data_IF_119337582807
#
_entry.id   IF_119337582807
#
_cell.length_a   1.000
_cell.length_b   1.000
_cell.length_c   1.000
_cell.angle_alpha   90.00
_cell.angle_beta   90.00
_cell.angle_gamma   90.00
#
_symmetry.space_group_name_H-M   'P 1'
#
loop_
_entity.id
_entity.type
_entity.pdbx_description
1 polymer ?
#
# COMPACT_ATOMS: atom_id res chain seq x y z
N UNK A 1 -10.81 37.44 54.47
CA UNK A 1 -11.57 38.67 53.75
C UNK A 1 -11.10 38.99 52.53
N UNK A 2 -11.29 38.70 51.60
CA UNK A 2 -11.46 39.69 50.25
C UNK A 2 -10.66 39.24 49.56
N UNK A 3 -10.56 38.05 48.63
CA UNK A 3 -9.82 37.81 47.41
C UNK A 3 -10.79 37.66 46.46
N UNK A 4 -11.61 37.36 46.05
CA UNK A 4 -12.27 36.77 45.28
C UNK A 4 -13.47 37.60 44.00
N UNK A 5 -12.92 39.22 43.95
CA UNK A 5 -14.04 40.62 43.11
C UNK A 5 -12.64 40.84 41.80
N UNK A 6 -11.66 40.41 41.46
CA UNK A 6 -11.08 40.58 40.65
C UNK A 6 -11.04 40.08 39.37
N UNK A 7 -12.18 39.08 38.95
CA UNK A 7 -12.16 38.27 37.89
C UNK A 7 -13.11 38.20 37.12
N UNK A 8 -13.93 39.39 37.39
CA UNK A 8 -15.22 39.76 36.64
C UNK A 8 -15.45 41.11 35.42
N UNK A 9 -14.21 42.02 35.10
CA UNK A 9 -13.83 42.56 34.12
C UNK A 9 -13.56 42.15 33.25
N UNK A 10 -12.59 41.05 32.37
CA UNK A 10 -12.24 41.13 31.55
C UNK A 10 -12.84 40.00 30.63
N UNK A 11 -13.82 39.23 30.71
CA UNK A 11 -14.76 38.92 29.77
C UNK A 11 -15.27 39.79 28.76
N UNK A 12 -16.16 40.84 28.86
CA UNK A 12 -17.10 42.20 28.34
C UNK A 12 -15.85 42.85 27.06
N UNK A 13 -14.80 42.69 27.46
CA UNK A 13 -13.72 43.73 26.84
C UNK A 13 -13.35 43.10 24.87
N UNK A 14 -13.81 41.62 24.91
CA UNK A 14 -13.13 40.87 24.07
C UNK A 14 -14.64 40.60 23.03
N UNK A 15 -15.80 41.72 23.19
CA UNK A 15 -16.34 41.08 22.09
C UNK A 15 -17.04 42.06 21.20
N UNK A 16 -16.47 43.49 21.70
CA UNK A 16 -16.31 44.81 20.85
C UNK A 16 -15.35 44.67 19.31
N UNK A 17 -14.68 43.59 19.32
CA UNK A 17 -13.40 43.76 18.12
C UNK A 17 -13.66 42.68 16.91
N UNK A 18 -14.28 41.84 17.12
CA UNK A 18 -14.97 41.63 15.66
C UNK A 18 -16.33 41.98 15.17
N UNK A 19 -15.87 43.02 13.92
CA UNK A 19 -16.88 43.84 13.39
C UNK A 19 -17.78 42.62 12.93
N UNK A 20 -19.13 42.25 12.83
CA UNK A 20 -20.19 41.41 12.24
C UNK A 20 -19.79 40.81 10.71
N UNK A 21 -19.35 39.78 10.53
CA UNK A 21 -19.08 39.56 9.26
C UNK A 21 -20.22 39.44 8.50
N UNK A 22 -20.69 40.33 7.72
CA UNK A 22 -21.78 40.42 6.40
C UNK A 22 -21.88 39.06 6.13
N UNK A 23 -22.94 38.44 6.20
CA UNK A 23 -23.01 37.45 6.14
C UNK A 23 -23.52 37.28 4.77
N UNK A 24 -22.62 37.52 4.07
CA UNK A 24 -22.95 37.23 2.35
C UNK A 24 -23.47 35.98 1.84
N UNK A 25 -24.33 36.23 1.90
CA UNK A 25 -25.21 35.07 0.84
C UNK A 25 -23.93 34.60 -0.24
N UNK A 26 -23.90 33.32 -0.25
CA UNK A 26 -23.19 33.01 -1.43
C UNK A 26 -24.53 32.62 -2.14
N UNK A 27 -24.62 33.32 -3.58
CA UNK A 27 -25.62 33.12 -4.33
C UNK A 27 -25.97 31.77 -4.68
N UNK A 28 -26.55 31.38 -4.91
CA UNK A 28 -27.55 29.71 -4.76
C UNK A 28 -26.08 29.02 -6.20
N UNK A 29 -25.47 28.67 -6.27
CA UNK A 29 -24.76 28.44 -7.23
C UNK A 29 -26.13 26.87 -7.94
N UNK A 30 -26.53 27.50 -8.63
CA UNK A 30 -28.09 26.72 -9.50
C UNK A 30 -26.60 25.59 -10.20
N UNK A 31 -25.88 24.66 -9.45
CA UNK A 31 -24.87 23.33 -10.10
C UNK A 31 -26.28 22.44 -10.24
N UNK A 32 -26.63 22.17 -11.78
CA UNK A 32 -27.51 21.59 -11.92
C UNK A 32 -26.14 20.19 -12.93
N UNK A 33 -26.15 19.27 -12.01
CA UNK A 33 -25.29 18.73 -11.99
C UNK A 33 -25.87 17.99 -14.20
N UNK A 34 -24.82 17.39 -14.63
CA UNK A 34 -24.70 17.18 -15.89
C UNK A 34 -25.57 15.66 -15.98
N UNK A 35 -26.49 15.60 -16.92
CA UNK A 35 -27.47 14.64 -16.57
C UNK A 35 -26.73 12.78 -16.83
N UNK A 36 -25.42 13.24 -16.92
CA UNK A 36 -24.64 12.41 -16.96
C UNK A 36 -23.68 11.58 -15.84
N UNK A 37 -24.64 12.08 -15.03
CA UNK A 37 -23.97 11.51 -13.24
C UNK A 37 -25.35 10.79 -13.12
N UNK A 38 -25.00 9.54 -13.64
CA UNK A 38 -26.11 8.34 -13.01
C UNK A 38 -25.59 7.83 -12.16
N UNK A 39 -26.72 8.66 -10.99
CA UNK A 39 -26.53 7.62 -9.73
C UNK A 39 -26.14 6.17 -9.20
N UNK A 40 -27.07 5.41 -11.11
CA UNK A 40 -27.07 3.83 -10.76
C UNK A 40 -25.03 3.63 -11.19
N UNK A 41 -24.87 4.55 -11.57
CA UNK A 41 -22.98 4.08 -11.70
C UNK A 41 -22.30 4.37 -10.08
N UNK A 42 -22.92 4.53 -8.95
CA UNK A 42 -22.64 4.49 -7.93
C UNK A 42 -22.96 3.20 -6.95
N UNK A 43 -24.23 2.48 -8.01
CA UNK A 43 -24.38 1.42 -7.53
C UNK A 43 -24.07 -0.11 -8.23
N UNK A 44 -23.19 0.30 -9.27
CA UNK A 44 -22.74 -0.78 -10.42
C UNK A 44 -21.91 -1.55 -9.07
N UNK A 45 -22.25 -3.15 -9.22
CA UNK A 45 -21.23 -3.61 -8.48
C UNK A 45 -19.87 -3.25 -8.66
N UNK A 46 -19.02 -2.56 -7.51
CA UNK A 46 -17.82 -2.50 -7.54
C UNK A 46 -17.23 -3.60 -7.99
N UNK A 47 -16.40 -3.24 -9.08
CA UNK A 47 -15.81 -4.27 -9.55
C UNK A 47 -14.88 -5.77 -8.29
N UNK A 48 -15.86 -6.60 -8.92
CA UNK A 48 -15.38 -7.28 -7.32
C UNK A 48 -13.77 -7.72 -7.43
N UNK A 49 -13.04 -6.94 -6.00
CA UNK A 49 -12.08 -7.35 -6.12
C UNK A 49 -11.96 -8.70 -5.96
N UNK A 50 -11.17 -9.65 -7.02
CA UNK A 50 -10.96 -10.82 -7.17
C UNK A 50 -10.76 -11.14 -5.58
N UNK A 51 -11.91 -11.88 -5.60
CA UNK A 51 -11.38 -12.99 -4.43
C UNK A 51 -10.11 -13.86 -4.07
N UNK A 52 -9.20 -13.35 -4.73
CA UNK A 52 -8.01 -14.19 -4.42
C UNK A 52 -7.63 -13.81 -3.10
N UNK A 53 -8.19 -14.24 -2.26
CA UNK A 53 -7.58 -14.60 -0.41
C UNK A 53 -6.39 -15.58 -1.17
N UNK A 54 -5.84 -15.55 -0.66
CA UNK A 54 -4.52 -16.55 -0.87
C UNK A 54 -5.34 -18.06 -0.37
N UNK A 55 -5.33 -18.89 -1.23
CA UNK A 55 -6.04 -20.54 -1.15
C UNK A 55 -4.60 -21.34 -1.09
N UNK A 56 -3.87 -20.26 0.08
CA UNK A 56 -2.29 -21.30 0.45
C UNK A 56 -2.91 -22.09 1.48
N UNK A 57 -2.46 -23.59 1.54
CA UNK A 57 -2.49 -24.02 3.10
C UNK A 57 -1.84 -23.95 4.11
N UNK A 58 -1.53 -24.69 5.39
CA UNK A 58 -0.64 -24.85 6.30
C UNK A 58 0.45 -24.77 5.30
N UNK A 59 1.67 -23.81 5.93
CA UNK A 59 2.93 -23.61 5.57
C UNK A 59 4.10 -25.29 5.80
N UNK A 60 4.10 -26.05 4.24
CA UNK A 60 5.23 -26.72 4.81
C UNK A 60 6.13 -26.52 4.18
N UNK A 61 7.50 -26.62 5.24
CA UNK A 61 8.92 -26.13 5.54
C UNK A 61 10.08 -26.90 4.55
N UNK A 62 9.36 -27.98 4.05
CA UNK A 62 9.68 -28.94 3.20
C UNK A 62 9.61 -28.36 1.38
N UNK A 63 8.77 -27.91 1.34
CA UNK A 63 8.09 -27.46 -0.18
C UNK A 63 9.08 -26.08 0.12
N UNK A 64 8.60 -25.19 0.97
CA UNK A 64 9.14 -23.75 1.12
C UNK A 64 10.75 -24.18 0.81
N UNK A 65 10.90 -24.72 1.61
CA UNK A 65 13.13 -24.86 1.30
C UNK A 65 12.99 -25.62 0.06
N UNK A 66 12.42 -26.10 -0.74
CA UNK A 66 12.45 -26.96 -2.14
C UNK A 66 12.61 -26.19 -3.44
N UNK A 67 11.62 -24.86 -3.13
CA UNK A 67 11.15 -24.04 -4.28
C UNK A 67 11.39 -22.69 -3.79
N UNK A 68 12.70 -22.13 -3.14
CA UNK A 68 12.63 -21.21 -2.39
C UNK A 68 14.31 -20.89 -3.09
N UNK A 69 14.89 -21.46 -3.68
CA UNK A 69 15.77 -21.35 -4.60
C UNK A 69 15.63 -20.93 -6.18
N UNK A 70 14.43 -21.38 -6.39
CA UNK A 70 13.94 -20.88 -7.59
C UNK A 70 13.15 -19.67 -7.95
N UNK A 71 12.54 -19.63 -7.11
CA UNK A 71 11.53 -18.58 -6.55
C UNK A 71 12.47 -17.38 -6.70
N UNK A 72 13.23 -17.64 -5.54
CA UNK A 72 14.40 -16.25 -5.51
C UNK A 72 15.25 -15.69 -7.12
N UNK A 73 15.29 -16.94 -7.92
CA UNK A 73 15.96 -16.73 -8.95
C UNK A 73 14.49 -15.90 -9.74
N UNK A 74 13.92 -16.22 -9.89
CA UNK A 74 12.88 -15.95 -10.51
C UNK A 74 12.74 -14.06 -10.33
N UNK A 75 12.65 -14.00 -8.87
CA UNK A 75 12.61 -12.78 -8.26
C UNK A 75 13.45 -11.89 -8.42
N UNK A 76 14.60 -11.88 -8.67
CA UNK A 76 15.94 -11.08 -9.20
C UNK A 76 15.74 -10.78 -10.68
N UNK A 77 14.66 -11.73 -11.37
CA UNK A 77 14.48 -10.90 -12.34
C UNK A 77 13.57 -10.00 -12.94
N UNK A 78 12.97 -9.27 -11.69
CA UNK A 78 11.95 -8.23 -11.49
C UNK A 78 12.72 -7.12 -10.87
N UNK A 79 12.51 -5.78 -11.33
CA UNK A 79 13.31 -4.73 -11.48
C UNK A 79 12.16 -3.42 -11.02
N UNK A 80 12.18 -2.42 -10.11
CA UNK A 80 11.56 -1.49 -10.00
C UNK A 80 11.66 -0.71 -11.45
N UNK A 81 10.98 0.04 -12.35
CA UNK A 81 11.44 0.60 -13.03
C UNK A 81 11.79 2.26 -12.38
N UNK A 82 12.19 2.65 -12.18
CA UNK A 82 12.54 3.87 -11.13
C UNK A 82 13.87 3.18 -10.82
N UNK A 83 14.29 2.06 -10.53
CA UNK A 83 15.34 2.10 -9.59
C UNK A 83 16.34 0.43 -10.66
N UNK A 84 17.58 0.84 -10.51
CA UNK A 84 18.11 -0.35 -12.05
C UNK A 84 19.09 -1.30 -10.73
N UNK A 85 18.07 -1.79 -10.05
CA UNK A 85 18.00 -3.04 -8.65
C UNK A 85 16.70 -3.94 -9.00
N UNK A 86 17.26 -5.09 -8.71
CA UNK A 86 15.89 -6.33 -8.66
C UNK A 86 15.41 -6.00 -7.15
N UNK A 87 13.83 -6.82 -7.22
CA UNK A 87 13.27 -6.38 -6.18
C UNK A 87 14.01 -7.31 -4.98
N UNK A 88 14.35 -8.34 -5.22
CA UNK A 88 15.14 -9.12 -4.01
C UNK A 88 16.05 -8.32 -3.34
N UNK A 89 17.17 -7.94 -4.35
CA UNK A 89 18.22 -7.22 -3.73
C UNK A 89 17.49 -5.97 -3.10
N UNK A 90 16.72 -5.22 -3.52
CA UNK A 90 16.13 -3.88 -2.89
C UNK A 90 15.31 -4.29 -1.67
N UNK A 91 15.23 -5.53 -0.92
CA UNK A 91 14.99 -6.27 0.21
C UNK A 91 13.18 -5.78 -0.05
N UNK A 92 12.24 -6.24 -1.04
CA UNK A 92 11.62 -5.87 -1.01
C UNK A 92 10.53 -7.07 -0.42
N UNK A 93 10.87 -8.28 -0.73
CA UNK A 93 10.47 -9.14 -0.34
C UNK A 93 10.81 -9.82 1.44
N UNK A 94 9.80 -9.88 1.94
CA UNK A 94 9.64 -10.16 3.30
C UNK A 94 9.68 -11.51 3.39
N UNK A 95 8.52 -12.28 3.18
CA UNK A 95 8.68 -13.64 3.28
C UNK A 95 8.01 -14.53 1.91
N UNK A 96 8.42 -15.91 1.78
CA UNK A 96 8.25 -16.83 1.34
C UNK A 96 7.36 -18.01 1.36
N UNK A 97 6.52 -18.47 1.00
CA UNK A 97 5.36 -19.83 1.77
C UNK A 97 5.12 -20.22 0.71
N UNK A 98 5.34 -22.16 0.54
CA UNK A 98 4.90 -22.56 0.08
C UNK A 98 3.72 -23.81 0.99
N UNK A 99 2.81 -24.25 0.00
CA UNK A 99 1.91 -25.67 0.98
C UNK A 99 2.71 -26.97 0.62
N UNK A 100 2.23 -27.71 0.95
CA UNK A 100 2.02 -29.24 0.60
C UNK A 100 1.88 -29.73 -0.82
N UNK A 101 1.04 -28.73 -1.44
CA UNK A 101 0.12 -29.05 -2.81
C UNK A 101 1.09 -27.96 -3.47
N UNK A 102 2.12 -27.24 -2.79
CA UNK A 102 3.60 -26.08 -3.96
C UNK A 102 2.29 -25.25 -4.25
N UNK A 103 1.67 -24.80 -3.89
CA UNK A 103 0.83 -23.14 -4.12
C UNK A 103 1.69 -22.55 -3.24
N UNK A 104 2.22 -20.98 -3.53
CA UNK A 104 3.05 -20.24 -2.96
C UNK A 104 2.47 -18.86 -2.89
N UNK A 105 2.81 -18.40 -1.80
CA UNK A 105 2.38 -17.07 -1.03
C UNK A 105 3.93 -16.41 -1.52
N UNK A 106 3.83 -15.34 -1.79
CA UNK A 106 4.84 -14.27 -1.54
C UNK A 106 4.56 -12.73 -0.62
N UNK A 107 5.50 -13.11 0.21
CA UNK A 107 4.88 -11.20 1.00
C UNK A 107 5.57 -10.61 1.31
N UNK A 108 5.32 -9.08 0.10
CA UNK A 108 6.44 -8.63 -0.49
C UNK A 108 5.20 -7.11 0.43
N UNK A 109 6.73 -6.04 0.16
CA UNK A 109 6.12 -4.69 0.39
C UNK A 109 6.66 -3.84 -0.81
N UNK A 110 6.49 -2.32 -0.43
CA UNK A 110 7.10 -1.76 -1.89
C UNK A 110 7.63 -0.04 -1.34
N UNK A 111 8.77 0.11 -1.80
CA UNK A 111 8.93 1.29 -1.21
C UNK A 111 8.19 2.42 -1.20
N UNK A 112 6.63 2.74 -1.53
CA UNK A 112 6.15 3.94 -1.02
C UNK A 112 4.86 3.53 -1.49
N UNK A 113 3.75 3.41 -0.80
CA UNK A 113 2.28 3.22 -1.05
C UNK A 113 1.33 4.10 -2.11
N UNK A 114 2.19 4.85 -2.22
CA UNK A 114 2.07 6.13 -3.44
C UNK A 114 2.96 5.59 -5.08
N UNK A 115 3.49 4.38 -5.28
CA UNK A 115 4.56 4.33 -5.92
C UNK A 115 3.36 3.78 -7.09
N UNK A 116 3.89 4.69 -8.92
CA UNK A 116 2.79 4.19 -9.98
C UNK A 116 3.13 2.34 -10.55
N UNK A 117 4.31 1.89 -9.60
CA UNK A 117 4.34 0.46 -9.98
C UNK A 117 4.01 -0.48 -9.40
N UNK A 118 3.17 0.09 -8.46
CA UNK A 118 2.83 -0.69 -7.43
C UNK A 118 1.58 -1.92 -7.55
N UNK A 119 0.62 -2.07 -8.71
CA UNK A 119 0.16 -2.47 -9.18
C UNK A 119 1.06 -3.88 -10.21
N UNK A 120 1.86 -2.82 -10.95
CA UNK A 120 2.56 -4.00 -11.66
C UNK A 120 3.49 -4.94 -11.18
N UNK A 121 4.49 -4.39 -10.38
CA UNK A 121 5.41 -5.02 -9.59
C UNK A 121 4.58 -6.75 -9.00
N UNK A 122 3.42 -6.82 -8.14
CA UNK A 122 3.11 -7.72 -7.76
C UNK A 122 2.60 -8.88 -8.64
N UNK A 123 2.02 -8.26 -9.92
CA UNK A 123 1.69 -8.44 -10.56
C UNK A 123 2.56 -9.52 -11.85
N UNK A 124 4.06 -8.78 -11.99
CA UNK A 124 5.15 -9.45 -12.51
C UNK A 124 4.92 -10.83 -11.81
N UNK A 125 5.30 -10.47 -10.08
CA UNK A 125 6.06 -11.18 -9.20
C UNK A 125 5.27 -12.88 -9.38
N UNK A 126 4.06 -12.50 -9.56
CA UNK A 126 2.99 -13.78 -9.01
C UNK A 126 2.93 -14.46 -10.74
N UNK A 127 3.23 -13.52 -11.85
CA UNK A 127 3.10 -14.27 -13.17
C UNK A 127 4.81 -14.88 -13.11
N UNK A 128 6.04 -14.49 -12.32
CA UNK A 128 7.27 -14.90 -12.61
C UNK A 128 7.15 -16.64 -12.06
N UNK A 129 6.49 -16.59 -10.58
CA UNK A 129 6.53 -17.42 -9.23
C UNK A 129 5.83 -18.43 -9.96
N UNK A 130 4.18 -17.91 -11.10
CA UNK A 130 3.36 -19.03 -11.28
C UNK A 130 4.26 -19.81 -12.10
N UNK A 131 4.81 -18.93 -13.44
CA UNK A 131 5.93 -19.59 -14.84
C UNK A 131 6.76 -21.00 -14.02
N UNK A 132 7.09 -20.86 -12.66
CA UNK A 132 7.93 -22.11 -12.07
C UNK A 132 6.99 -23.66 -12.65
N UNK A 133 7.85 -24.42 -13.22
CA UNK A 133 7.07 -25.44 -13.44
C UNK A 133 6.52 -26.70 -11.93
N UNK A 134 7.10 -26.28 -11.05
CA UNK A 134 6.58 -26.75 -9.60
C UNK A 134 5.62 -26.69 -9.17
N UNK A 135 5.39 -25.36 -9.18
CA UNK A 135 4.37 -24.21 -8.54
C UNK A 135 2.95 -24.27 -9.52
N UNK A 136 2.24 -25.20 -8.10
CA UNK A 136 0.95 -25.20 -8.36
C UNK A 136 0.33 -24.01 -8.80
N UNK A 137 0.25 -23.10 -8.20
CA UNK A 137 -0.23 -21.92 -8.46
C UNK A 137 0.52 -20.57 -7.34
N UNK A 138 0.30 -19.47 -7.79
CA UNK A 138 0.91 -18.00 -6.93
C UNK A 138 -0.21 -17.03 -6.35
N UNK A 139 0.19 -16.51 -5.36
CA UNK A 139 -0.38 -15.04 -4.89
C UNK A 139 0.94 -14.53 -4.26
N UNK A 140 0.25 -13.12 -4.21
CA UNK A 140 1.63 -12.02 -3.59
C UNK A 140 0.45 -11.41 -2.80
N UNK A 141 0.61 -10.91 -1.84
CA UNK A 141 0.66 -10.03 -0.73
C UNK A 141 0.97 -8.89 -0.15
N UNK A 142 0.67 -7.74 -0.54
CA UNK A 142 1.17 -6.20 -0.05
C UNK A 142 1.25 -6.35 1.58
N UNK A 143 2.04 -6.27 2.30
CA UNK A 143 2.42 -5.93 4.15
C UNK A 143 3.11 -4.80 4.27
N UNK A 144 2.44 -3.68 4.76
CA UNK A 144 3.16 -2.62 5.19
C UNK A 144 3.83 -2.60 6.97
N UNK A 145 3.83 -3.45 6.90
CA UNK A 145 4.14 -3.68 8.42
C UNK A 145 5.47 -5.05 8.43
N UNK A 146 6.67 -4.83 8.96
CA UNK A 146 7.49 -3.33 9.30
C UNK A 146 8.04 -2.60 7.95
N UNK A 147 7.75 -1.42 8.34
CA UNK A 147 7.74 -0.76 6.55
C UNK A 147 9.17 -0.65 6.18
N UNK A 148 9.32 -0.61 4.98
CA UNK A 148 10.56 -0.55 4.42
C UNK A 148 11.50 0.62 4.54
N UNK A 149 12.92 0.44 4.93
CA UNK A 149 14.09 0.69 4.74
C UNK A 149 14.91 0.89 4.26
N UNK A 150 16.10 1.76 4.01
CA UNK A 150 17.46 1.33 3.42
C UNK A 150 18.17 -0.17 4.15
N UNK A 151 17.88 -0.14 5.15
CA UNK A 151 18.72 -0.93 5.72
C UNK A 151 18.37 -2.35 5.05
N UNK A 152 17.13 -2.43 4.23
CA UNK A 152 16.72 -3.74 4.34
C UNK A 152 17.47 -4.40 2.71
N UNK A 153 18.04 -3.26 2.19
CA UNK A 153 19.08 -3.38 0.75
C UNK A 153 20.02 -4.46 0.90
N UNK A 154 20.14 -5.02 0.05
CA UNK A 154 21.33 -5.99 -0.23
C UNK A 154 23.21 -4.87 0.14
N UNK A 155 23.96 -5.55 -0.13
CA UNK A 155 25.25 -4.44 0.32
C UNK A 155 25.22 -3.86 -1.36
N UNK A 156 25.24 -5.43 -2.24
CA UNK A 156 25.39 -4.84 -3.49
C UNK A 156 24.23 -3.83 -3.85
N UNK A 157 22.78 -3.39 -3.57
CA UNK A 157 22.21 -2.49 -4.23
C UNK A 157 22.54 -1.59 -3.49
N UNK A 158 23.18 -1.38 -1.86
CA UNK A 158 23.21 -0.04 -1.30
C UNK A 158 24.46 0.38 -2.26
N UNK A 159 25.43 -0.32 -2.49
CA UNK A 159 26.94 0.10 -3.38
C UNK A 159 26.49 0.67 -4.83
N UNK A 160 25.60 0.31 -5.42
CA UNK A 160 25.07 0.47 -7.08
C UNK A 160 24.03 1.84 -6.98
N UNK A 161 23.42 1.89 -5.63
CA UNK A 161 22.89 3.12 -5.69
C UNK A 161 23.60 4.59 -5.33
N UNK A 162 24.78 4.09 -4.43
CA UNK A 162 25.51 4.81 -3.59
C UNK A 162 25.34 5.63 -2.75
N UNK A 163 24.68 4.57 -1.63
CA UNK A 163 24.56 4.53 -0.33
C UNK A 163 26.21 3.77 0.71
#
# INVERSE_FOLDING_TARGET
MGLFSFLKGDSERLRESFPEAEEKRLPESSFTPPEAWNVDALTAPRPEVSSDAPEVGPADPVQTAALQGKIIEALKTVYDPEIPVDIYELGLIYDIIADAERRVLVNMTLTSPACPSAQQIPSEVRFKVKAIPEVTNAWVAIVWEPPWSKDRMSEAAKLTLGF
#
